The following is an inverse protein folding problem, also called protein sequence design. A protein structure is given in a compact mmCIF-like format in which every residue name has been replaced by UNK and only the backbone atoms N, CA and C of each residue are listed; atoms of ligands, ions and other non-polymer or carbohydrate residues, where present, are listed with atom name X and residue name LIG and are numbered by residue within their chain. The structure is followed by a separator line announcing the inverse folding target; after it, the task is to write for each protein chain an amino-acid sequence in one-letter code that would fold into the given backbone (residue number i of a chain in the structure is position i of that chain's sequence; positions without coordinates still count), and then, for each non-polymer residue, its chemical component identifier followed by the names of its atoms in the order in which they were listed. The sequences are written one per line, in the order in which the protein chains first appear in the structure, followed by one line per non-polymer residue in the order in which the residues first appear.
data_IF_361697212581
#
_entry.id   IF_361697212581
#
_cell.length_a   1.000
_cell.length_b   1.000
_cell.length_c   1.000
_cell.angle_alpha   90.00
_cell.angle_beta   90.00
_cell.angle_gamma   90.00
#
_symmetry.space_group_name_H-M   'P 1'
#
loop_
_entity.id
_entity.type
_entity.pdbx_description
1 polymer ?
#
# COMPACT_ATOMS: atom_id res chain seq x y z
N UNK A 1 14.74 -8.54 15.36
CA UNK A 1 14.64 -9.77 15.83
C UNK A 1 13.34 -10.21 16.51
N UNK A 2 12.73 -11.33 15.78
CA UNK A 2 11.07 -11.70 16.26
C UNK A 2 11.37 -13.25 17.33
N UNK A 3 10.98 -12.96 18.30
CA UNK A 3 11.21 -13.87 19.69
C UNK A 3 9.85 -14.77 19.96
N UNK A 4 9.51 -16.27 20.05
CA UNK A 4 8.45 -16.43 20.46
C UNK A 4 8.74 -17.57 21.38
N UNK A 5 7.36 -17.47 22.65
CA UNK A 5 7.32 -17.60 23.89
C UNK A 5 6.12 -18.93 23.88
N UNK A 6 6.85 -19.59 24.79
CA UNK A 6 5.54 -20.66 25.28
C UNK A 6 5.13 -20.47 26.64
N UNK A 7 4.02 -20.08 27.24
CA UNK A 7 3.75 -20.27 28.67
C UNK A 7 2.63 -21.24 29.38
N UNK A 8 3.76 -22.00 29.99
CA UNK A 8 3.06 -22.90 30.78
C UNK A 8 1.83 -21.97 32.12
N UNK A 9 0.90 -21.94 31.95
CA UNK A 9 -0.01 -21.76 32.90
C UNK A 9 -0.01 -22.63 34.96
N UNK A 10 0.71 -23.91 34.21
CA UNK A 10 0.53 -24.98 35.58
C UNK A 10 1.90 -24.26 36.30
N UNK A 11 3.19 -24.11 35.56
CA UNK A 11 3.89 -23.79 36.52
C UNK A 11 4.58 -23.01 36.93
N UNK A 12 3.87 -21.43 35.99
CA UNK A 12 4.24 -20.08 35.59
C UNK A 12 5.36 -19.87 34.71
N UNK A 13 6.20 -21.01 34.00
CA UNK A 13 7.55 -20.77 33.59
C UNK A 13 7.10 -20.15 31.92
N UNK A 14 7.91 -19.27 31.45
CA UNK A 14 7.86 -19.28 30.02
C UNK A 14 9.28 -19.73 29.22
N UNK A 15 8.95 -20.68 28.43
CA UNK A 15 9.63 -21.01 27.42
C UNK A 15 10.13 -20.26 26.47
N UNK A 16 11.49 -20.09 26.23
CA UNK A 16 11.28 -19.54 24.93
C UNK A 16 11.61 -20.82 23.52
N UNK A 17 10.87 -20.79 22.80
CA UNK A 17 10.63 -21.89 21.45
C UNK A 17 11.87 -21.82 20.70
N UNK A 18 11.67 -19.98 19.76
CA UNK A 18 11.86 -20.13 18.78
C UNK A 18 12.16 -18.71 18.63
N UNK A 19 13.62 -18.69 17.93
CA UNK A 19 14.20 -17.28 17.60
C UNK A 19 14.42 -16.96 16.33
N UNK A 20 13.51 -16.12 15.64
CA UNK A 20 13.42 -15.65 14.07
C UNK A 20 14.24 -14.18 13.95
N UNK A 21 15.21 -14.79 13.18
CA UNK A 21 15.67 -13.24 12.21
C UNK A 21 14.98 -12.86 11.27
N UNK A 22 14.13 -11.86 11.44
CA UNK A 22 13.48 -11.05 11.19
C UNK A 22 13.91 -10.17 10.38
N UNK A 23 15.74 -9.79 10.27
CA UNK A 23 16.16 -8.61 9.50
C UNK A 23 15.96 -9.23 7.90
N UNK A 24 16.02 -9.94 7.31
CA UNK A 24 15.88 -10.16 5.97
C UNK A 24 14.92 -9.65 5.59
N UNK A 25 13.55 -9.91 5.96
CA UNK A 25 12.06 -9.56 5.59
C UNK A 25 12.05 -7.82 5.93
N UNK A 26 13.18 -7.74 6.77
CA UNK A 26 12.80 -6.12 7.16
C UNK A 26 13.70 -4.97 5.93
N UNK A 27 14.47 -5.97 5.63
CA UNK A 27 15.72 -5.60 4.57
C UNK A 27 14.96 -5.38 2.97
N UNK A 28 14.09 -6.34 2.73
CA UNK A 28 13.40 -6.65 1.82
C UNK A 28 12.00 -5.73 0.96
N UNK A 29 11.45 -5.03 3.22
CA UNK A 29 10.67 -4.11 2.85
C UNK A 29 11.09 -2.97 2.45
N UNK A 30 12.66 -2.63 3.26
CA UNK A 30 12.82 -1.37 2.58
C UNK A 30 13.42 -1.21 1.72
N UNK A 31 14.10 -1.83 0.94
CA UNK A 31 14.59 -1.90 -0.35
C UNK A 31 13.15 -1.67 -1.24
N UNK A 32 11.90 -2.56 -1.11
CA UNK A 32 10.81 -2.38 -2.03
C UNK A 32 10.47 -1.08 -1.66
N UNK A 33 10.28 -0.38 -0.64
CA UNK A 33 9.69 1.31 -0.29
C UNK A 33 10.67 2.13 -0.96
N UNK A 34 12.13 1.55 -0.70
CA UNK A 34 13.23 2.63 -1.29
C UNK A 34 12.91 2.74 -3.12
N UNK A 35 12.24 1.89 -4.14
CA UNK A 35 12.05 1.76 -5.01
C UNK A 35 11.17 2.52 -5.56
N UNK A 36 9.81 2.18 -4.50
CA UNK A 36 8.41 3.13 -4.27
C UNK A 36 8.75 4.78 -4.16
N UNK A 37 9.69 4.74 -3.16
CA UNK A 37 9.97 6.27 -3.09
C UNK A 37 10.98 7.49 -3.53
N UNK A 38 11.17 6.55 -4.76
CA UNK A 38 11.57 7.86 -6.04
C UNK A 38 10.85 8.52 -6.49
N UNK A 39 9.45 7.96 -6.51
CA UNK A 39 8.69 9.18 -7.60
C UNK A 39 8.35 8.85 -8.91
N UNK A 40 9.50 8.29 -9.73
CA UNK A 40 9.53 8.19 -11.23
C UNK A 40 9.99 7.02 -11.33
N UNK A 41 9.33 5.95 -11.78
CA UNK A 41 9.95 5.04 -12.42
C UNK A 41 10.46 5.55 -13.91
N UNK A 42 11.78 4.86 -14.35
CA UNK A 42 11.91 4.84 -15.48
C UNK A 42 10.93 4.58 -16.90
N UNK A 43 10.19 3.68 -16.41
CA UNK A 43 8.85 3.03 -17.53
C UNK A 43 7.96 4.21 -16.41
N UNK A 44 7.35 4.60 -17.28
CA UNK A 44 6.16 5.47 -16.90
C UNK A 44 4.65 4.85 -17.01
N UNK A 45 4.62 3.76 -16.30
CA UNK A 45 3.66 2.96 -16.77
C UNK A 45 2.68 2.44 -15.46
N UNK A 46 2.85 3.17 -14.07
CA UNK A 46 2.25 3.15 -12.93
C UNK A 46 2.21 4.53 -12.64
N UNK A 47 1.96 5.76 -13.35
CA UNK A 47 1.86 6.97 -13.25
C UNK A 47 0.32 7.42 -12.09
N UNK A 48 0.37 8.04 -10.70
CA UNK A 48 -1.22 8.23 -10.03
C UNK A 48 -1.37 9.23 -11.21
N UNK A 49 -2.56 9.06 -11.84
CA UNK A 49 -2.83 10.33 -12.94
C UNK A 49 -3.95 10.92 -12.02
N UNK A 50 -4.46 10.46 -11.01
CA UNK A 50 -5.75 11.22 -9.89
C UNK A 50 -5.65 10.70 -8.67
N UNK A 51 -6.24 11.15 -7.52
CA UNK A 51 -6.41 11.20 -5.88
C UNK A 51 -7.87 11.78 -5.43
N UNK A 52 -8.53 11.08 -5.76
CA UNK A 52 -9.63 10.73 -5.67
C UNK A 52 -10.08 10.56 -3.80
N UNK A 53 -11.38 10.84 -2.95
CA UNK A 53 -11.45 10.28 -1.95
C UNK A 53 -12.50 9.26 -2.23
N UNK A 54 -12.48 8.19 -1.75
CA UNK A 54 -13.42 6.68 -1.69
C UNK A 54 -15.11 7.40 -1.95
N UNK A 55 -14.90 8.23 -0.51
CA UNK A 55 -16.59 8.52 0.02
C UNK A 55 -16.90 9.80 -1.70
N UNK A 56 -16.19 10.40 -1.93
CA UNK A 56 -16.09 10.94 -3.71
C UNK A 56 -16.94 9.95 -4.79
N UNK A 57 -16.26 9.09 -5.21
CA UNK A 57 -16.88 8.27 -5.59
C UNK A 57 -18.10 6.59 -5.43
N UNK A 58 -18.30 6.67 -4.12
CA UNK A 58 -19.47 6.40 -3.28
C UNK A 58 -20.84 7.07 -3.29
N UNK A 59 -20.49 8.67 -2.87
CA UNK A 59 -21.56 9.62 -3.78
C UNK A 59 -21.78 9.43 -4.95
N UNK A 60 -21.04 9.47 -5.84
CA UNK A 60 -21.32 9.24 -7.44
C UNK A 60 -21.86 7.88 -8.08
N UNK A 61 -22.29 7.21 -6.94
CA UNK A 61 -22.40 5.94 -7.30
C UNK A 61 -21.07 4.65 -8.33
N UNK A 62 -20.32 5.63 -7.74
CA UNK A 62 -18.70 4.97 -8.98
C UNK A 62 -18.40 3.45 -8.27
N UNK A 63 -17.73 2.45 -9.06
CA UNK A 63 -17.49 1.35 -8.86
C UNK A 63 -15.53 1.71 -8.70
N UNK A 64 -15.12 1.21 -7.33
CA UNK A 64 -14.07 1.46 -7.23
C UNK A 64 -13.15 0.55 -7.83
N UNK A 65 -13.56 -0.46 -8.52
CA UNK A 65 -12.95 -1.69 -9.49
C UNK A 65 -13.20 -1.42 -10.76
N UNK A 66 -13.87 -0.26 -11.00
CA UNK A 66 -14.14 -0.19 -12.64
C UNK A 66 -13.66 1.04 -13.09
N UNK A 67 -12.60 0.70 -13.98
CA UNK A 67 -11.46 1.72 -14.54
C UNK A 67 -11.56 2.26 -15.42
N UNK A 68 -12.54 2.47 -16.21
CA UNK A 68 -13.53 3.04 -17.77
C UNK A 68 -14.36 4.01 -16.46
N UNK A 69 -14.76 3.85 -15.68
CA UNK A 69 -16.04 4.74 -14.60
C UNK A 69 -14.71 5.70 -14.54
N UNK A 70 -13.88 5.11 -13.91
CA UNK A 70 -13.08 5.99 -12.99
C UNK A 70 -12.44 7.51 -13.55
N UNK A 71 -11.80 6.72 -15.16
CA UNK A 71 -11.14 7.50 -16.36
C UNK A 71 -12.48 8.48 -16.80
N UNK A 72 -13.35 8.11 -16.75
CA UNK A 72 -14.55 8.89 -17.54
C UNK A 72 -14.78 10.31 -16.24
N UNK A 73 -14.99 9.94 -14.94
CA UNK A 73 -15.14 10.58 -13.97
C UNK A 73 -13.95 11.59 -13.46
N UNK A 74 -12.95 11.33 -13.98
CA UNK A 74 -11.19 12.08 -13.26
C UNK A 74 -11.39 13.20 -14.99
N UNK A 75 -12.29 13.13 -16.02
CA UNK A 75 -12.49 13.97 -17.18
C UNK A 75 -12.76 14.77 -16.92
N UNK A 76 -15.06 14.50 -16.44
CA UNK A 76 -15.44 15.43 -15.89
C UNK A 76 -15.05 16.60 -14.82
N UNK A 77 -14.44 15.63 -13.55
CA UNK A 77 -13.45 16.27 -12.73
C UNK A 77 -11.98 16.46 -12.64
N UNK A 78 -11.32 17.35 -13.25
CA UNK A 78 -9.86 17.83 -13.29
C UNK A 78 -9.60 18.31 -12.33
N UNK A 79 -10.01 18.82 -11.28
CA UNK A 79 -9.95 19.15 -9.77
C UNK A 79 -9.06 17.76 -9.01
N UNK A 80 -9.53 16.84 -9.06
CA UNK A 80 -9.16 15.34 -8.64
C UNK A 80 -7.86 14.50 -9.69
N UNK A 81 -7.33 15.29 -10.59
CA UNK A 81 -6.43 14.89 -11.26
C UNK A 81 -4.81 15.70 -10.49
N UNK A 82 -3.61 14.82 -10.61
CA UNK A 82 -2.65 15.16 -10.32
C UNK A 82 -1.77 16.10 -11.40
N UNK A 83 -1.15 16.60 -10.85
CA UNK A 83 -0.31 17.64 -12.02
C UNK A 83 0.74 16.33 -12.72
N UNK A 84 0.66 15.04 -12.83
CA UNK A 84 1.38 13.62 -13.73
C UNK A 84 0.27 13.58 -14.23
N UNK A 85 -1.17 13.45 -14.72
CA UNK A 85 -1.99 12.80 -15.08
C UNK A 85 -2.47 13.94 -16.57
N UNK A 86 -1.52 14.86 -17.37
CA UNK A 86 -1.65 15.16 -18.24
C UNK A 86 -1.60 14.36 -19.40
N UNK A 87 -3.29 14.30 -20.25
CA UNK A 87 -3.38 13.79 -21.14
C UNK A 87 -3.10 14.21 -22.26
#
# INVERSE_FOLDING_TARGET
MAVIFDYDEKTGKITLTRVVDITPYLRANYEERKEIGKGISKSKVWRKVASIPIDVLISHGIDINDDEAIKDFIKKHPEYRTSEGGF
#
